data_IF_554820110828
#
_entry.id   IF_554820110828
#
_cell.length_a   1.000
_cell.length_b   1.000
_cell.length_c   1.000
_cell.angle_alpha   90.00
_cell.angle_beta   90.00
_cell.angle_gamma   90.00
#
_symmetry.space_group_name_H-M   'P 1'
#
loop_
_entity.id
_entity.type
_entity.pdbx_description
1 polymer ?
#
# COMPACT_ATOMS: atom_id res chain seq x y z
N UNK A 1 -3.88 26.35 5.71
CA UNK A 1 -3.43 25.55 6.44
C UNK A 1 -3.83 23.94 5.48
N UNK A 2 -3.40 23.61 4.68
CA UNK A 2 -4.04 21.97 4.05
C UNK A 2 -4.51 21.10 5.08
N UNK A 3 -5.43 20.51 4.67
CA UNK A 3 -6.69 19.83 5.51
C UNK A 3 -5.46 18.32 5.54
N UNK A 4 -6.20 17.75 6.83
CA UNK A 4 -5.55 16.27 6.58
C UNK A 4 -6.29 15.43 5.74
N UNK A 5 -7.15 15.69 4.84
CA UNK A 5 -7.75 15.01 3.70
C UNK A 5 -6.92 15.69 2.70
N UNK A 6 -6.06 16.83 2.31
CA UNK A 6 -5.52 17.20 1.48
C UNK A 6 -4.52 16.45 1.98
N UNK A 7 -3.43 16.25 2.85
CA UNK A 7 -2.18 15.74 3.06
C UNK A 7 -2.32 14.43 3.07
N UNK A 8 -3.62 13.62 3.11
CA UNK A 8 -3.91 12.26 3.04
C UNK A 8 -3.72 11.94 1.41
N UNK A 9 -4.38 13.05 1.20
CA UNK A 9 -4.17 13.10 -0.66
C UNK A 9 -2.70 12.89 -1.39
N UNK A 10 -2.16 13.86 -1.12
CA UNK A 10 -0.59 13.88 -1.54
C UNK A 10 0.34 12.38 -1.51
N UNK A 11 -0.22 11.64 -0.56
CA UNK A 11 0.73 10.59 0.00
C UNK A 11 0.21 9.31 -0.95
N UNK A 12 -1.72 9.26 -1.32
CA UNK A 12 -2.18 8.23 -2.15
C UNK A 12 -2.17 8.33 -3.18
N UNK A 13 -2.45 9.36 -3.97
CA UNK A 13 -2.81 10.00 -5.43
C UNK A 13 -1.88 8.81 -6.04
N UNK A 14 -0.69 8.40 -6.22
CA UNK A 14 -0.33 7.90 -7.07
C UNK A 14 -0.75 6.29 -7.31
N UNK A 15 -1.46 5.90 -6.16
CA UNK A 15 -1.74 4.30 -5.66
C UNK A 15 -3.16 4.67 -6.10
N UNK A 16 -3.76 5.63 -6.13
CA UNK A 16 -5.19 5.68 -6.31
C UNK A 16 -5.83 5.40 -7.61
N UNK A 17 -4.62 6.03 -8.62
CA UNK A 17 -4.83 6.64 -10.33
C UNK A 17 -4.36 5.02 -10.63
N UNK A 18 -3.10 4.62 -10.21
CA UNK A 18 -2.70 3.40 -10.76
C UNK A 18 -3.93 2.27 -10.14
N UNK A 19 -4.93 2.47 -9.35
CA UNK A 19 -6.02 1.41 -9.26
C UNK A 19 -7.50 1.63 -10.15
N UNK A 20 -7.28 2.73 -10.56
CA UNK A 20 -8.47 3.06 -11.78
C UNK A 20 -8.89 2.15 -12.83
N UNK A 21 -7.79 1.83 -13.36
CA UNK A 21 -8.01 0.42 -14.47
C UNK A 21 -8.30 -0.58 -13.91
N UNK A 22 -7.76 -1.28 -12.93
CA UNK A 22 -7.62 -2.29 -12.22
C UNK A 22 -9.52 -2.76 -11.60
N UNK A 23 -9.70 -1.58 -11.47
CA UNK A 23 -11.09 -1.29 -10.45
C UNK A 23 -12.02 -0.95 -11.47
N UNK A 24 -11.69 -0.34 -12.94
CA UNK A 24 -12.53 -0.57 -14.02
C UNK A 24 -13.67 -1.50 -14.83
N UNK A 25 -15.01 -1.43 -14.88
CA UNK A 25 -15.61 -2.17 -15.62
C UNK A 25 -16.83 -2.98 -14.53
N UNK A 26 -16.90 -1.77 -13.70
CA UNK A 26 -18.02 -2.52 -12.98
C UNK A 26 -17.86 -2.90 -11.93
N UNK A 27 -18.81 -3.37 -10.59
CA UNK A 27 -18.26 -3.50 -9.44
C UNK A 27 -17.37 -4.79 -9.17
N UNK A 28 -16.37 -4.95 -8.28
CA UNK A 28 -15.50 -5.29 -8.17
C UNK A 28 -15.45 -5.93 -6.61
N UNK A 29 -15.60 -7.55 -6.38
CA UNK A 29 -14.91 -8.22 -5.32
C UNK A 29 -13.32 -7.58 -4.69
N UNK A 30 -13.31 -7.00 -3.71
CA UNK A 30 -12.11 -6.16 -3.23
C UNK A 30 -11.96 -6.83 -1.74
N UNK A 31 -10.70 -7.05 -1.75
CA UNK A 31 -10.03 -7.87 -0.28
C UNK A 31 -9.15 -6.38 0.35
N UNK A 32 -8.96 -5.83 0.87
CA UNK A 32 -8.37 -5.36 1.43
C UNK A 32 -7.50 -5.61 3.22
N UNK A 33 -6.42 -6.43 2.48
CA UNK A 33 -5.39 -6.82 3.88
C UNK A 33 -4.76 -6.27 4.70
N UNK A 34 -5.07 -5.76 5.83
CA UNK A 34 -4.76 -5.11 6.65
C UNK A 34 -5.15 -3.25 6.57
N UNK A 35 -5.82 -3.67 6.30
CA UNK A 35 -7.10 -2.24 6.03
C UNK A 35 -7.28 -1.31 6.64
N UNK A 36 -7.28 -1.77 8.52
CA UNK A 36 -7.04 -0.96 9.59
C UNK A 36 -8.50 0.10 9.81
N UNK A 37 -8.37 0.81 9.84
CA UNK A 37 -9.83 1.95 9.68
C UNK A 37 -10.38 1.87 8.95
N UNK A 38 -9.72 1.26 7.92
CA UNK A 38 -10.74 1.63 6.06
C UNK A 38 -10.48 2.93 4.76
N UNK A 39 -9.19 3.66 5.52
CA UNK A 39 -8.76 4.51 4.63
C UNK A 39 -9.29 4.12 3.18
N UNK A 40 -8.63 3.09 2.24
CA UNK A 40 -9.26 2.97 1.12
C UNK A 40 -10.76 1.82 0.65
N UNK A 41 -10.59 1.25 1.70
CA UNK A 41 -12.27 0.82 1.80
C UNK A 41 -13.31 1.52 1.72
N UNK A 42 -13.22 2.44 2.42
CA UNK A 42 -14.34 3.16 1.99
C UNK A 42 -14.78 3.82 1.22
N UNK A 43 -13.89 4.80 0.53
CA UNK A 43 -13.33 4.67 -0.72
C UNK A 43 -14.09 4.21 -1.99
N UNK A 44 -13.53 2.68 -1.31
CA UNK A 44 -13.36 1.86 -2.62
C UNK A 44 -15.26 1.54 -2.81
N UNK A 45 -15.97 1.32 -1.90
CA UNK A 45 -17.19 1.14 -1.16
C UNK A 45 -17.99 2.50 -1.57
N UNK A 46 -17.52 3.85 -1.88
CA UNK A 46 -18.47 4.51 -2.28
C UNK A 46 -18.46 4.73 -4.02
N UNK A 47 -17.52 3.95 -4.52
CA UNK A 47 -16.83 3.81 -6.17
C UNK A 47 -18.22 2.47 -6.37
N UNK A 48 -18.93 2.38 -5.72
CA UNK A 48 -19.67 0.92 -5.73
C UNK A 48 -18.79 -0.53 -5.70
N UNK A 49 -17.93 -1.01 -5.06
CA UNK A 49 -17.45 -2.13 -4.98
C UNK A 49 -17.66 -2.37 -3.91
N UNK A 50 -17.67 -3.82 -3.59
CA UNK A 50 -17.70 -4.61 -2.90
C UNK A 50 -16.77 -5.37 -1.80
N UNK A 51 -16.44 -4.60 -0.75
CA UNK A 51 -15.37 -4.45 0.44
C UNK A 51 -15.29 -5.45 1.55
N UNK A 52 -14.29 -6.26 1.79
CA UNK A 52 -13.76 -6.79 2.81
C UNK A 52 -12.45 -6.59 3.16
N UNK A 53 -12.40 -6.07 4.61
CA UNK A 53 -11.35 -5.99 4.98
C UNK A 53 -10.89 -6.71 6.11
N UNK A 54 -9.63 -7.19 6.18
CA UNK A 54 -8.99 -8.23 6.94
C UNK A 54 -8.08 -7.64 7.76
N UNK A 55 -8.21 -7.35 8.95
CA UNK A 55 -7.45 -6.60 9.96
C UNK A 55 -6.91 -8.11 11.24
N UNK A 56 -6.19 -8.15 12.16
CA UNK A 56 -6.06 -8.67 13.14
C UNK A 56 -6.25 -7.67 14.43
N UNK A 57 -6.93 -6.37 14.28
CA UNK A 57 -6.93 -5.33 15.12
C UNK A 57 -8.56 -5.03 15.38
N UNK A 58 -9.29 -5.49 16.42
CA UNK A 58 -10.72 -5.62 16.43
C UNK A 58 -11.03 -3.77 16.82
N UNK A 59 -9.76 -2.94 17.21
CA UNK A 59 -10.22 -1.76 17.28
C UNK A 59 -10.09 -1.00 16.04
N UNK A 60 -9.06 -1.39 15.33
CA UNK A 60 -9.03 -0.87 13.65
C UNK A 60 -10.58 -1.12 13.10
N UNK A 61 -11.07 -2.43 13.27
CA UNK A 61 -12.36 -3.35 12.86
C UNK A 61 -13.77 -2.46 13.27
N UNK A 62 -13.73 -2.04 14.40
CA UNK A 62 -14.88 -0.97 15.27
C UNK A 62 -14.73 0.73 14.53
N UNK A 63 -13.26 1.36 13.98
CA UNK A 63 -13.64 2.43 13.59
C UNK A 63 -13.71 1.92 12.53
N UNK A 64 -13.98 1.37 11.36
CA UNK A 64 -13.68 1.35 10.14
C UNK A 64 -15.33 0.75 10.15
N UNK A 65 -15.95 0.10 10.77
CA UNK A 65 -17.86 -0.09 11.18
C UNK A 65 -18.12 1.23 11.27
N UNK A 66 -17.62 2.23 12.10
CA UNK A 66 -18.36 3.35 12.15
C UNK A 66 -18.16 4.46 11.39
N UNK A 67 -16.66 4.62 10.62
CA UNK A 67 -16.84 4.88 9.36
C UNK A 67 -17.49 4.41 8.10
N UNK A 68 -17.46 3.56 7.91
CA UNK A 68 -18.82 3.23 7.02
C UNK A 68 -20.43 3.03 7.41
N UNK A 69 -20.71 2.72 8.76
CA UNK A 69 -22.35 3.38 9.20
C UNK A 69 -22.56 4.81 8.98
N UNK A 70 -21.59 6.26 9.26
CA UNK A 70 -22.03 7.09 9.20
C UNK A 70 -21.99 7.53 7.76
N UNK A 71 -20.65 6.62 6.77
CA UNK A 71 -20.97 7.03 4.85
C UNK A 71 -22.56 6.32 4.64
N UNK A 72 -23.35 5.80 5.31
CA UNK A 72 -24.08 4.60 5.03
C UNK A 72 -23.79 3.61 4.08
N UNK A 73 -22.46 3.24 4.11
CA UNK A 73 -22.10 2.35 3.17
C UNK A 73 -21.50 0.72 3.57
N UNK A 74 -22.37 -0.06 2.57
CA UNK A 74 -21.58 -1.87 3.58
C UNK A 74 -20.69 -2.05 3.16
N UNK A 75 -19.21 -2.30 4.19
CA UNK A 75 -18.00 -2.22 4.28
C UNK A 75 -17.91 -3.55 5.34
N UNK A 76 -17.58 -5.20 4.67
CA UNK A 76 -17.40 -6.55 6.05
C UNK A 76 -16.07 -5.91 6.52
N UNK A 77 -16.30 -6.10 7.42
CA UNK A 77 -14.49 -6.04 8.28
C UNK A 77 -14.75 -7.53 8.87
N UNK A 78 -13.41 -8.46 8.71
CA UNK A 78 -13.44 -9.30 8.92
C UNK A 78 -11.97 -9.89 10.43
N UNK A 79 -11.79 -9.93 11.20
CA UNK A 79 -11.03 -10.04 12.54
C UNK A 79 -9.80 -11.41 11.47
N UNK A 80 -9.22 -11.21 11.34
CA UNK A 80 -7.77 -12.35 10.71
C UNK A 80 -6.79 -11.54 10.59
N UNK A 81 -5.55 -12.59 10.33
CA UNK A 81 -4.22 -11.75 9.61
C UNK A 81 -3.80 -12.65 8.42
N UNK A 82 -2.84 -12.61 7.63
CA UNK A 82 -2.51 -13.33 6.78
C UNK A 82 -2.51 -14.68 6.38
N UNK A 83 -1.95 -15.64 7.91
CA UNK A 83 -2.68 -16.87 8.07
C UNK A 83 -3.50 -17.13 7.88
N UNK A 84 -4.66 -16.82 8.35
CA UNK A 84 -5.90 -17.23 8.07
C UNK A 84 -7.18 -16.36 7.02
N UNK A 85 -6.41 -15.96 6.29
CA UNK A 85 -6.67 -15.46 5.37
C UNK A 85 -7.46 -16.26 4.15
N UNK A 86 -7.51 -17.50 3.78
CA UNK A 86 -8.22 -18.79 3.36
C UNK A 86 -9.39 -18.71 3.90
N UNK A 87 -9.06 -18.91 5.66
CA UNK A 87 -10.66 -19.30 5.93
C UNK A 87 -11.43 -18.18 6.00
N UNK A 88 -11.11 -16.88 6.40
CA UNK A 88 -12.27 -16.06 6.48
C UNK A 88 -12.41 -15.29 4.89
N UNK A 89 -11.70 -15.31 4.11
CA UNK A 89 -12.53 -14.94 2.86
C UNK A 89 -12.58 -15.94 1.43
N UNK A 90 -11.58 -17.17 1.41
CA UNK A 90 -12.41 -17.93 0.90
C UNK A 90 -11.32 -18.00 -0.78
N UNK A 91 -10.73 -18.90 -1.16
CA UNK A 91 -10.24 -19.33 -2.27
C UNK A 91 -10.89 -18.58 -3.43
N UNK A 92 -10.64 -18.38 -4.32
CA UNK A 92 -10.45 -17.34 -5.83
C UNK A 92 -11.51 -16.80 -5.68
N UNK A 93 -11.75 -15.74 -4.34
CA UNK A 93 -13.17 -15.10 -3.94
C UNK A 93 -12.67 -13.67 -4.30
N UNK A 94 -11.65 -12.95 -4.91
CA UNK A 94 -11.81 -11.43 -5.09
C UNK A 94 -10.89 -11.51 -6.68
N UNK A 95 -11.23 -10.33 -6.96
CA UNK A 95 -10.92 -9.56 -8.26
C UNK A 95 -9.71 -8.68 -7.83
N UNK A 96 -9.69 -8.03 -6.94
CA UNK A 96 -8.40 -7.26 -6.42
C UNK A 96 -8.56 -7.21 -4.73
N UNK A 97 -7.02 -7.89 -4.69
CA UNK A 97 -6.57 -7.58 -2.87
C UNK A 97 -5.64 -6.25 -2.73
N UNK A 98 -6.06 -5.88 -2.33
CA UNK A 98 -5.39 -4.38 -1.56
C UNK A 98 -4.35 -4.85 -0.55
N UNK A 99 -2.36 -5.08 -0.52
CA UNK A 99 -1.72 -5.14 0.65
C UNK A 99 -0.87 -4.29 0.34
N UNK A 100 -1.17 -3.48 1.24
CA UNK A 100 -0.75 -2.17 1.83
C UNK A 100 0.45 -1.79 3.01
N UNK A 101 1.41 -2.04 3.22
CA UNK A 101 2.04 -1.88 4.71
C UNK A 101 2.28 -3.12 5.30
N UNK A 102 1.67 -4.11 4.99
CA UNK A 102 1.73 -5.80 5.08
C UNK A 102 2.87 -6.12 5.08
N UNK A 103 3.80 -6.60 4.04
CA UNK A 103 4.34 -7.54 4.24
C UNK A 103 6.21 -6.74 4.67
N UNK A 104 5.76 -5.51 5.46
CA UNK A 104 6.94 -5.26 6.25
C UNK A 104 6.95 -5.71 7.40
N UNK A 105 5.83 -6.56 8.00
CA UNK A 105 6.10 -7.42 9.05
C UNK A 105 5.53 -8.62 9.41
N UNK A 106 5.24 -9.34 8.61
CA UNK A 106 4.65 -10.88 7.99
C UNK A 106 5.86 -11.28 7.20
N UNK A 107 5.90 -12.55 6.86
CA UNK A 107 6.78 -13.50 6.14
C UNK A 107 6.21 -13.19 4.35
N UNK A 108 6.92 -12.51 3.81
CA UNK A 108 6.26 -12.03 2.56
C UNK A 108 6.06 -13.11 1.54
N UNK A 109 6.91 -14.18 1.47
CA UNK A 109 6.67 -15.08 0.60
C UNK A 109 5.27 -15.84 0.73
N UNK A 110 5.36 -16.15 2.06
CA UNK A 110 4.41 -17.07 3.06
C UNK A 110 2.66 -15.73 2.36
N UNK A 111 2.89 -14.32 2.92
CA UNK A 111 1.53 -13.65 2.37
C UNK A 111 1.01 -13.67 1.19
N UNK A 112 2.42 -13.81 0.00
CA UNK A 112 2.24 -13.62 -1.01
C UNK A 112 1.19 -14.70 -1.82
N UNK A 113 2.07 -16.02 -1.09
CA UNK A 113 1.20 -17.46 -1.82
C UNK A 113 -0.66 -17.38 -0.99
N UNK A 114 -0.60 -16.71 -0.25
CA UNK A 114 -2.30 -16.94 0.19
C UNK A 114 -2.61 -15.60 -0.69
N UNK A 115 -2.19 -14.32 -0.87
CA UNK A 115 -3.03 -13.46 -1.85
C UNK A 115 -3.23 -13.99 -3.21
N UNK A 116 -2.35 -14.68 -3.66
CA UNK A 116 -2.57 -15.83 -4.64
C UNK A 116 -3.63 -16.56 -4.73
N UNK A 117 -3.73 -16.61 -3.78
CA UNK A 117 -5.31 -18.02 -4.12
C UNK A 117 -6.31 -17.49 -3.60
N UNK A 118 -6.19 -16.20 -3.20
CA UNK A 118 -7.97 -15.62 -2.79
C UNK A 118 -7.83 -14.55 -4.08
N UNK A 119 -6.92 -14.40 -5.00
CA UNK A 119 -7.55 -13.69 -5.85
C UNK A 119 -7.76 -14.80 -7.18
N UNK A 120 -8.93 -14.31 -7.78
CA UNK A 120 -9.43 -15.34 -9.06
C UNK A 120 -8.15 -14.82 -10.33
N UNK A 121 -8.41 -16.43 -11.21
CA UNK A 121 -7.64 -16.09 -12.04
C UNK A 121 -7.85 -14.99 -13.25
N UNK A 122 -6.48 -14.06 -13.39
CA UNK A 122 -6.62 -12.50 -13.74
C UNK A 122 -6.86 -11.86 -12.65
N UNK A 123 -7.21 -12.13 -11.66
CA UNK A 123 -7.18 -10.70 -11.05
C UNK A 123 -5.88 -9.76 -10.31
N UNK A 124 -6.41 -9.25 -9.61
CA UNK A 124 -5.10 -7.73 -9.25
C UNK A 124 -4.49 -8.04 -8.08
N UNK A 125 -3.22 -8.04 -7.95
CA UNK A 125 -2.80 -7.29 -6.70
C UNK A 125 -2.62 -6.14 -6.86
N UNK A 126 -2.48 -4.87 -5.79
CA UNK A 126 -2.18 -3.42 -5.41
C UNK A 126 -1.38 -3.81 -4.17
N UNK A 127 0.23 -4.14 -4.21
CA UNK A 127 0.97 -4.24 -2.98
C UNK A 127 1.54 -2.92 -3.35
N UNK A 128 1.67 -2.59 -2.48
CA UNK A 128 2.73 -0.91 -1.35
C UNK A 128 3.47 -1.66 -0.09
N UNK A 129 4.69 -1.29 -0.64
CA UNK A 129 6.29 -1.87 0.64
C UNK A 129 6.65 -0.64 0.55
N UNK A 130 7.57 -0.67 1.85
CA UNK A 130 8.63 0.66 2.12
C UNK A 130 10.00 0.11 1.60
N UNK A 131 10.40 1.30 1.12
CA UNK A 131 11.38 1.05 -0.45
C UNK A 131 12.67 1.17 1.12
N UNK A 132 13.84 0.57 0.74
CA UNK A 132 14.81 0.42 0.69
C UNK A 132 16.15 1.64 0.81
N UNK A 133 16.17 1.67 -0.32
CA UNK A 133 17.30 2.97 -0.61
C UNK A 133 16.55 4.48 0.14
N UNK A 134 15.18 4.30 -0.13
CA UNK A 134 14.69 5.76 0.82
C UNK A 134 14.81 5.84 1.72
N UNK A 135 15.03 4.41 2.84
CA UNK A 135 14.92 4.39 4.51
C UNK A 135 16.80 4.71 4.61
N UNK A 136 17.26 4.06 3.91
CA UNK A 136 18.74 4.60 4.44
C UNK A 136 19.19 5.92 4.29
N UNK A 137 18.47 6.39 3.18
CA UNK A 137 18.67 7.97 3.08
C UNK A 137 17.91 8.53 4.33
N UNK A 138 17.41 8.32 4.41
CA UNK A 138 15.96 8.89 5.62
C UNK A 138 17.03 8.70 7.25
N UNK A 139 17.81 7.55 7.21
CA UNK A 139 18.43 7.46 8.60
C UNK A 139 19.73 8.10 8.16
N UNK A 140 20.10 8.57 6.94
CA UNK A 140 21.39 8.97 7.11
C UNK A 140 21.70 10.60 7.48
N UNK A 141 20.25 11.18 6.62
CA UNK A 141 19.68 12.55 6.91
C UNK A 141 19.64 12.87 8.40
N UNK A 142 19.03 11.81 9.38
CA UNK A 142 18.23 12.07 10.86
C UNK A 142 19.87 12.02 11.16
N UNK A 143 21.26 11.61 10.83
CA UNK A 143 22.17 11.52 11.50
C UNK A 143 22.16 10.04 12.23
N UNK A 144 21.63 9.07 11.84
CA UNK A 144 22.02 7.47 12.48
C UNK A 144 22.47 6.82 11.20
N UNK A 145 23.72 7.29 11.11
CA UNK A 145 24.66 6.33 10.31
C UNK A 145 24.77 4.69 10.15
N UNK A 146 24.98 4.67 11.53
CA UNK A 146 24.68 3.14 11.80
C UNK A 146 23.41 2.44 11.52
N UNK A 147 22.73 3.04 11.69
CA UNK A 147 20.68 2.42 11.44
C UNK A 147 21.13 2.44 9.45
N UNK A 148 21.19 3.71 8.99
CA UNK A 148 21.90 3.76 7.41
C UNK A 148 22.67 2.69 7.36
N UNK A 149 23.69 2.04 7.50
CA UNK A 149 24.11 1.15 7.32
C UNK A 149 23.78 -0.38 7.00
N UNK A 150 23.47 -0.25 8.65
CA UNK A 150 22.41 -1.81 8.67
C UNK A 150 21.44 -2.15 7.96
N UNK A 151 20.71 -1.34 7.33
CA UNK A 151 19.57 -1.39 5.96
C UNK A 151 20.31 -1.84 4.63
N UNK A 152 21.74 -1.37 4.48
CA UNK A 152 22.21 -1.59 3.06
C UNK A 152 22.16 -3.45 2.99
N UNK A 153 22.37 -3.77 3.71
CA UNK A 153 22.71 -5.45 3.54
C UNK A 153 21.96 -6.26 3.71
N UNK A 154 20.58 -5.83 4.29
CA UNK A 154 19.39 -6.04 5.20
C UNK A 154 19.93 -7.51 5.94
N UNK A 155 20.81 -6.80 7.02
CA UNK A 155 21.51 -7.53 8.34
C UNK A 155 20.84 -7.01 9.32
N UNK A 156 20.04 -6.01 8.94
CA UNK A 156 19.13 -5.42 10.44
C UNK A 156 18.76 -7.05 11.27
N UNK A 157 18.05 -7.32 12.17
CA UNK A 157 17.03 -7.91 12.64
C UNK A 157 15.75 -7.21 12.37
N UNK A 158 14.98 -7.66 12.02
CA UNK A 158 13.41 -5.90 11.43
C UNK A 158 13.24 -5.98 13.45
N UNK A 159 13.53 -4.39 13.87
CA UNK A 159 12.97 -4.22 14.94
C UNK A 159 11.77 -4.14 14.36
N UNK A 160 10.50 -4.94 14.92
CA UNK A 160 9.28 -4.96 15.04
C UNK A 160 8.20 -3.55 14.84
N UNK A 161 9.16 -2.29 15.38
CA UNK A 161 8.63 -1.06 15.06
C UNK A 161 9.19 -0.72 13.75
N UNK A 162 10.04 -0.97 12.76
CA UNK A 162 10.58 -0.15 11.53
C UNK A 162 10.24 -1.05 10.90
N UNK A 163 10.24 -2.50 10.96
CA UNK A 163 9.35 -3.28 9.56
C UNK A 163 10.46 -3.70 8.53
N UNK A 164 10.33 -4.74 7.59
CA UNK A 164 11.05 -4.69 6.65
C UNK A 164 11.56 -3.73 5.78
N UNK A 165 12.32 -3.83 5.07
CA UNK A 165 12.13 -2.84 3.59
C UNK A 165 12.55 -3.50 2.31
N UNK A 166 11.89 -3.26 1.44
CA UNK A 166 12.28 -3.99 -0.10
C UNK A 166 12.69 -2.69 -0.81
N UNK A 167 13.68 -4.14 -1.85
CA UNK A 167 14.09 -3.16 -3.10
C UNK A 167 13.24 -3.90 -4.27
N UNK A 168 13.03 -3.06 -4.95
CA UNK A 168 12.10 -3.22 -6.60
C UNK A 168 12.33 -4.46 -6.96
N UNK A 169 13.70 -4.99 -7.27
CA UNK A 169 14.15 -6.50 -7.69
C UNK A 169 13.92 -7.65 -6.56
N UNK A 170 14.13 -6.91 -5.14
CA UNK A 170 12.94 -8.11 -4.31
C UNK A 170 11.74 -8.34 -4.54
N UNK A 171 10.92 -7.67 -4.22
CA UNK A 171 9.67 -7.76 -4.65
C UNK A 171 9.33 -8.30 -6.15
N UNK A 172 10.07 -7.75 -7.31
CA UNK A 172 9.73 -8.45 -8.17
C UNK A 172 9.64 -10.21 -8.34
N UNK A 173 10.83 -10.40 -7.39
CA UNK A 173 11.55 -12.36 -7.05
C UNK A 173 10.52 -12.76 -6.32
N UNK A 174 9.95 -11.97 -5.21
CA UNK A 174 8.89 -12.74 -4.12
C UNK A 174 7.57 -12.73 -4.90
N UNK A 175 7.37 -11.82 -5.95
CA UNK A 175 5.51 -12.18 -6.78
C UNK A 175 6.29 -13.24 -7.65
N UNK A 176 7.38 -13.12 -8.39
CA UNK A 176 7.01 -14.65 -9.33
C UNK A 176 7.16 -15.97 -8.76
N UNK A 177 7.68 -15.89 -7.51
CA UNK A 177 8.00 -17.29 -6.68
C UNK A 177 6.28 -17.41 -6.22
N UNK A 178 5.03 -16.23 -6.11
CA UNK A 178 4.24 -16.59 -5.67
C UNK A 178 3.10 -16.96 -7.08
N UNK A 179 3.35 -17.08 -8.19
CA UNK A 179 3.05 -17.04 -9.39
C UNK A 179 2.16 -15.80 -9.93
N UNK A 180 2.59 -14.86 -9.50
CA UNK A 180 2.20 -13.24 -9.39
C UNK A 180 3.36 -12.73 -10.63
N UNK A 181 2.44 -11.98 -11.48
CA UNK A 181 3.18 -11.25 -12.74
C UNK A 181 3.51 -9.55 -12.49
N UNK A 182 4.26 -9.02 -12.03
CA UNK A 182 3.88 -7.63 -11.69
C UNK A 182 3.52 -7.22 -13.05
N UNK A 183 3.09 -6.19 -13.42
CA UNK A 183 2.49 -5.33 -14.87
C UNK A 183 2.74 -3.90 -14.69
N UNK A 184 2.85 -3.32 -13.28
CA UNK A 184 3.68 -1.82 -13.13
C UNK A 184 4.35 -1.96 -11.57
N UNK A 185 5.01 -0.60 -11.65
CA UNK A 185 5.83 -0.12 -10.42
C UNK A 185 5.80 1.12 -10.49
N UNK A 186 5.33 1.68 -9.90
CA UNK A 186 5.20 3.39 -9.47
C UNK A 186 5.94 3.88 -8.14
N UNK A 187 6.79 4.55 -8.33
CA UNK A 187 7.38 5.47 -7.09
C UNK A 187 6.58 5.89 -6.03
N UNK A 188 6.36 6.13 -5.01
CA UNK A 188 5.42 6.69 -4.43
C UNK A 188 6.11 7.24 -2.57
N UNK A 189 5.23 8.37 -2.82
CA UNK A 189 5.92 10.24 -1.96
C UNK A 189 7.30 9.95 -1.86
N UNK A 190 8.12 10.34 -3.34
CA UNK A 190 8.95 10.49 -3.63
C UNK A 190 9.55 11.68 -2.75
N UNK A 191 8.70 12.93 -2.77
CA UNK A 191 8.90 14.12 -2.69
C UNK A 191 8.01 14.62 -0.99
N UNK A 192 6.54 13.96 -0.90
CA UNK A 192 6.39 14.10 0.16
C UNK A 192 6.30 14.08 1.41
N UNK A 193 7.57 13.30 1.70
CA UNK A 193 7.82 12.88 2.79
C UNK A 193 9.43 13.84 3.16
N UNK A 194 9.56 14.23 2.03
CA UNK A 194 11.03 15.40 1.98
C UNK A 194 10.82 16.28 2.52
N UNK A 195 9.46 17.41 1.61
CA UNK A 195 9.06 18.39 2.13
C UNK A 195 8.07 19.04 3.17
N UNK A 196 8.93 19.82 4.00
CA UNK A 196 8.27 20.48 5.03
C UNK A 196 6.70 20.77 5.14
N UNK A 197 5.77 20.27 5.62
CA UNK A 197 4.41 20.47 6.01
C UNK A 197 4.39 22.12 5.59
N UNK A 198 4.98 22.88 6.26
CA UNK A 198 5.06 24.60 6.68
C UNK A 198 4.95 24.95 5.04
N UNK A 199 6.14 24.50 3.78
CA UNK A 199 5.96 24.48 2.82
C UNK A 199 4.42 24.15 1.92
N UNK A 200 3.92 23.32 2.07
CA UNK A 200 2.83 23.01 1.62
C UNK A 200 1.64 24.00 1.90
N UNK A 201 1.65 24.62 3.28
CA UNK A 201 0.72 25.36 3.95
C UNK A 201 1.01 26.80 3.69
N UNK A 202 1.83 27.01 3.38
CA UNK A 202 2.25 28.34 2.89
C UNK A 202 1.57 28.95 1.68
N UNK A 203 1.78 28.31 0.44
CA UNK A 203 1.12 29.03 -0.38
C UNK A 203 -0.42 27.81 -1.02
N UNK A 204 -0.60 28.47 -1.58
CA UNK A 204 -2.20 27.86 -1.85
C UNK A 204 -1.62 27.69 -3.34
N UNK A 205 -2.27 25.75 -3.22
CA UNK A 205 -2.17 25.22 -4.65
C UNK A 205 -0.49 24.49 -4.22
N UNK A 206 0.14 24.85 -3.61
CA UNK A 206 1.20 24.01 -3.55
C UNK A 206 1.04 22.55 -3.21
N UNK A 207 0.00 22.34 -2.51
CA UNK A 207 -0.78 20.57 -1.78
C UNK A 207 -0.74 20.26 -3.33
N UNK A 208 -1.62 20.45 -4.83
CA UNK A 208 -1.78 19.79 -5.58
C UNK A 208 -0.94 20.17 -6.72
N UNK A 209 -0.01 21.25 -6.65
CA UNK A 209 1.44 20.99 -7.14
C UNK A 209 2.32 20.16 -7.11
N UNK A 210 1.98 19.28 -5.46
CA UNK A 210 3.23 18.74 -5.32
C UNK A 210 2.95 16.98 -5.58
N UNK A 211 1.30 17.13 -5.36
CA UNK A 211 0.52 15.54 -6.31
C UNK A 211 1.24 15.68 -7.55
N UNK A 212 0.83 16.47 -8.52
CA UNK A 212 1.14 16.70 -10.04
C UNK A 212 2.81 16.47 -10.05
N UNK A 213 3.62 17.02 -9.03
CA UNK A 213 4.82 16.51 -9.26
C UNK A 213 5.05 14.52 -8.93
N UNK A 214 4.46 14.35 -7.73
CA UNK A 214 4.54 12.99 -7.37
C UNK A 214 4.28 11.85 -8.61
N UNK A 215 2.96 12.31 -9.52
CA UNK A 215 2.65 12.19 -10.76
C UNK A 215 3.45 12.24 -11.91
N UNK A 216 4.01 12.84 -12.13
CA UNK A 216 5.05 13.36 -12.95
C UNK A 216 6.59 12.41 -13.19
N UNK A 217 6.36 11.85 -11.86
CA UNK A 217 7.77 10.94 -11.47
C UNK A 217 7.33 9.21 -11.30
N UNK A 218 6.43 9.02 -11.31
CA UNK A 218 5.27 7.87 -10.45
C UNK A 218 6.30 7.07 -11.47
N UNK A 219 6.24 6.69 -12.90
CA UNK A 219 6.76 5.89 -13.41
C UNK A 219 7.88 5.89 -14.14
N UNK A 220 8.93 7.13 -13.45
CA UNK A 220 10.23 7.02 -14.28
C UNK A 220 11.22 6.09 -13.30
N UNK A 221 11.70 5.27 -13.78
CA UNK A 221 12.83 4.21 -13.12
C UNK A 221 14.04 5.21 -12.06
N UNK A 222 14.70 6.23 -12.48
CA UNK A 222 15.39 6.67 -11.59
C UNK A 222 14.87 7.48 -10.22
N UNK A 223 13.36 7.36 -9.97
CA UNK A 223 13.06 7.66 -8.93
C UNK A 223 12.68 6.83 -8.06
N UNK A 224 12.34 5.01 -8.52
CA UNK A 224 12.35 3.90 -7.92
C UNK A 224 12.75 4.03 -6.39
N UNK A 225 14.45 4.15 -6.57
CA UNK A 225 15.16 4.50 -5.36
C UNK A 225 14.79 5.05 -4.65
N UNK A 226 14.38 6.41 -4.92
CA UNK A 226 14.44 7.95 -4.05
C UNK A 226 12.76 7.67 -3.47
N UNK A 227 11.60 6.85 -3.68
CA UNK A 227 10.45 6.85 -3.45
C UNK A 227 10.22 6.17 -1.66
N UNK A 228 10.27 6.68 -0.81
CA UNK A 228 9.82 5.88 0.49
C UNK A 228 8.59 4.32 0.19
N UNK A 229 7.68 4.44 -0.69
CA UNK A 229 7.40 2.94 -0.91
C UNK A 229 7.46 3.28 -2.15
N UNK A 230 7.21 1.80 -2.78
CA UNK A 230 7.20 0.93 -4.19
C UNK A 230 5.20 0.82 -3.72
N UNK A 231 4.91 1.15 -5.10
CA UNK A 231 3.66 0.28 -5.50
C UNK A 231 3.67 -0.54 -6.29
N UNK A 232 3.50 -1.58 -6.61
CA UNK A 232 2.95 -2.68 -7.75
C UNK A 232 1.89 -3.10 -7.66
N UNK A 233 0.85 -3.20 -9.29
CA UNK A 233 0.23 -4.06 -9.62
C UNK A 233 1.07 -4.85 -10.50
N UNK A 234 0.00 -6.31 -9.79
CA UNK A 234 0.50 -7.75 -10.34
C UNK A 234 -0.64 -8.54 -10.44
N UNK A 235 -0.50 -9.21 -11.37
CA UNK A 235 -1.82 -10.53 -12.08
C UNK A 235 -1.38 -11.42 -11.83
N UNK A 236 -2.65 -12.56 -11.39
CA UNK A 236 -2.66 -13.60 -10.83
C UNK A 236 -2.84 -14.60 -12.61
N UNK A 237 -2.05 -15.44 -13.02
CA UNK A 237 -2.52 -16.21 -14.01
C UNK A 237 -3.25 -17.33 -13.94
#
# INVERSE_FOLDING_TARGET
>A
MATREQRGSVRTAVVWDALEDALAGGPRDVVDLGGGTGGFAVRLAESGHRVRVVDPSPDALAALARRAGEASLEVTGLQGDVSDLLEVVGAASADVVLCHGVLEVVDPAAALARVAEVLRPGGVLSLVVGQRHAAVLARAMAGHFQQARGLLDDQEPVDSRTGRRFTAAEVEALLGEAGLTPTTVHAVRVFADLVPAALVDLEPGAAAALVDLERAVADRPEYLPLATQLHVLATRA
#
